data_IF_902965952508
#
_entry.id   IF_902965952508
#
_cell.length_a   1.000
_cell.length_b   1.000
_cell.length_c   1.000
_cell.angle_alpha   90.00
_cell.angle_beta   90.00
_cell.angle_gamma   90.00
#
_symmetry.space_group_name_H-M   'P 1'
#
loop_
_entity.id
_entity.type
_entity.pdbx_description
1 polymer ?
#
# COMPACT_ATOMS: atom_id res chain seq x y z
N UNK A 1 3.08 3.36 -6.86
CA UNK A 1 4.18 2.71 -6.27
C UNK A 1 3.04 1.63 -6.05
N UNK A 2 3.77 -0.23 -6.88
CA UNK A 2 3.26 -1.10 -6.80
C UNK A 2 3.00 -2.05 -5.66
N UNK A 3 4.23 -1.34 -4.34
CA UNK A 3 3.76 -2.00 -3.11
C UNK A 3 2.23 -1.38 -1.86
N UNK A 4 1.36 -0.40 -2.94
CA UNK A 4 0.31 0.16 -2.46
C UNK A 4 -0.81 -0.63 -3.08
N UNK A 5 -0.78 -1.78 -3.96
CA UNK A 5 -1.62 -2.10 -5.00
C UNK A 5 -1.95 -3.40 -4.05
N UNK A 6 -3.49 -3.58 -3.23
CA UNK A 6 -3.95 -4.27 -2.50
C UNK A 6 -4.40 -5.94 -2.80
N UNK A 7 -3.95 -5.71 -4.55
CA UNK A 7 -4.27 -6.94 -5.39
C UNK A 7 -2.91 -7.93 -5.04
N UNK A 8 -1.41 -7.60 -4.68
CA UNK A 8 -0.09 -7.81 -5.52
C UNK A 8 -0.02 -8.46 -3.92
N UNK A 9 0.20 -9.51 -3.99
CA UNK A 9 1.22 -10.40 -2.99
C UNK A 9 2.24 -10.77 -2.47
N UNK A 10 3.23 -10.85 -4.40
CA UNK A 10 4.73 -11.13 -4.79
C UNK A 10 5.03 -10.00 -4.98
N UNK A 11 5.95 -8.80 -5.50
CA UNK A 11 6.40 -8.14 -5.86
C UNK A 11 7.64 -8.24 -5.85
N UNK A 12 8.38 -8.81 -6.95
CA UNK A 12 10.00 -9.19 -7.48
C UNK A 12 10.36 -7.36 -8.25
N UNK A 13 11.46 -7.68 -8.51
CA UNK A 13 12.43 -6.90 -9.18
C UNK A 13 13.40 -7.85 -9.50
N UNK A 14 14.20 -7.33 -10.68
CA UNK A 14 15.49 -8.10 -11.45
C UNK A 14 15.95 -6.68 -11.80
N UNK A 15 17.43 -6.89 -11.46
CA UNK A 15 18.51 -5.84 -12.03
C UNK A 15 20.09 -6.72 -12.32
N UNK A 16 20.89 -6.35 -13.17
CA UNK A 16 22.33 -7.04 -13.23
C UNK A 16 22.50 -6.15 -12.18
N UNK A 17 22.43 -4.52 -11.87
CA UNK A 17 22.99 -3.57 -10.95
C UNK A 17 22.57 -3.98 -9.62
N UNK A 18 23.65 -4.81 -8.75
CA UNK A 18 23.49 -4.90 -7.64
C UNK A 18 23.15 -3.10 -6.42
N UNK A 19 24.18 -2.55 -6.95
CA UNK A 19 24.42 -1.18 -6.74
C UNK A 19 23.21 -0.23 -6.60
N UNK A 20 22.69 -0.17 -7.63
CA UNK A 20 21.07 0.95 -7.93
C UNK A 20 20.01 -0.20 -7.16
N UNK A 21 20.24 -1.53 -7.03
CA UNK A 21 18.78 -2.11 -5.93
C UNK A 21 19.15 -1.35 -4.35
N UNK A 22 21.17 -1.56 -4.00
CA UNK A 22 21.29 -0.75 -2.63
C UNK A 22 20.89 -0.03 -2.08
N UNK A 23 21.49 1.20 -2.97
CA UNK A 23 20.74 2.69 -3.22
C UNK A 23 19.11 2.92 -3.01
N UNK A 24 18.29 2.33 -3.79
CA UNK A 24 17.07 2.34 -3.54
C UNK A 24 16.12 1.40 -2.34
N UNK A 25 16.88 0.47 -1.34
CA UNK A 25 16.37 -0.46 -1.39
C UNK A 25 14.99 -0.02 -0.31
N UNK A 26 15.88 1.01 0.71
CA UNK A 26 14.76 1.71 1.95
C UNK A 26 13.59 2.06 1.81
N UNK A 27 13.10 2.63 0.06
CA UNK A 27 12.02 3.04 -0.61
C UNK A 27 11.09 1.92 -0.74
N UNK A 28 11.63 0.80 -0.56
CA UNK A 28 10.21 -0.75 -0.82
C UNK A 28 10.52 -1.09 0.35
N UNK A 29 11.41 -0.94 1.77
CA UNK A 29 10.59 -1.44 3.46
C UNK A 29 9.48 -0.50 3.57
N UNK A 30 9.07 -1.66 4.53
CA UNK A 30 7.37 -0.99 5.03
C UNK A 30 7.67 0.20 5.93
N UNK A 31 6.75 1.18 5.52
CA UNK A 31 6.74 2.15 6.57
C UNK A 31 6.10 2.11 7.71
N UNK A 32 6.38 3.33 8.57
CA UNK A 32 5.83 3.05 9.99
C UNK A 32 4.11 2.85 9.98
N UNK A 33 3.31 3.39 9.07
CA UNK A 33 1.84 3.29 8.61
C UNK A 33 1.70 2.05 8.49
N UNK A 34 2.46 1.22 7.64
CA UNK A 34 2.10 0.09 7.49
C UNK A 34 2.07 -1.24 8.52
N UNK A 35 2.59 -0.93 9.92
CA UNK A 35 2.79 -1.52 10.95
C UNK A 35 1.75 -1.26 12.45
N UNK A 36 1.22 0.21 11.61
CA UNK A 36 -0.13 0.34 12.50
C UNK A 36 -1.32 0.16 12.47
N UNK A 37 -1.49 0.45 10.39
CA UNK A 37 -2.69 -0.21 9.74
C UNK A 37 -2.12 -1.44 8.64
N UNK A 38 -1.58 -2.94 9.31
CA UNK A 38 -1.41 -3.82 8.28
C UNK A 38 -2.54 -4.36 7.33
N UNK A 39 -2.56 -4.65 6.11
CA UNK A 39 -3.04 -5.44 5.55
C UNK A 39 -3.49 -6.57 5.53
N UNK A 40 -5.12 -7.42 5.00
CA UNK A 40 -5.36 -8.52 4.96
C UNK A 40 -4.23 -8.99 4.49
N UNK A 41 -4.24 -9.15 3.59
CA UNK A 41 -2.95 -9.46 2.40
C UNK A 41 -1.66 -9.32 2.83
N UNK A 42 -1.04 -10.51 2.98
CA UNK A 42 0.57 -10.44 3.39
C UNK A 42 1.57 -9.87 1.59
N UNK A 43 2.27 -9.24 1.98
CA UNK A 43 3.10 -8.64 0.82
C UNK A 43 3.92 -8.63 1.11
N UNK A 44 4.93 -9.91 0.37
CA UNK A 44 6.44 -9.96 -0.20
C UNK A 44 7.47 -9.02 -1.10
N UNK A 45 8.22 -8.33 -0.70
CA UNK A 45 8.66 -7.98 -1.83
C UNK A 45 9.89 -8.26 -1.92
N UNK A 46 10.79 -9.06 -3.03
CA UNK A 46 12.24 -9.36 -3.24
C UNK A 46 13.17 -8.61 -4.44
N UNK A 47 14.21 -8.13 -3.93
CA UNK A 47 14.81 -7.75 -5.60
C UNK A 47 16.01 -9.26 -5.26
N UNK A 48 16.53 -9.16 -6.92
CA UNK A 48 17.17 -9.86 -7.23
C UNK A 48 18.61 -9.71 -8.26
N UNK A 49 19.65 -9.96 -8.31
CA UNK A 49 20.54 -9.29 -9.02
C UNK A 49 21.01 -10.43 -10.03
N UNK A 50 20.23 -10.14 -11.52
CA UNK A 50 20.81 -11.37 -12.23
C UNK A 50 20.54 -10.41 -13.79
N UNK A 51 20.86 -11.34 -14.91
CA UNK A 51 20.28 -11.09 -16.26
C UNK A 51 18.77 -11.22 -16.70
N UNK A 52 18.00 -10.72 -17.29
CA UNK A 52 16.93 -10.69 -17.56
C UNK A 52 16.65 -12.21 -18.75
N UNK A 53 18.03 -12.62 -19.11
CA UNK A 53 18.78 -13.65 -20.43
C UNK A 53 18.49 -14.86 -19.68
N UNK A 54 18.42 -15.14 -18.21
CA UNK A 54 18.83 -15.91 -17.79
C UNK A 54 17.51 -16.49 -17.09
N UNK A 55 17.02 -18.00 -17.12
CA UNK A 55 16.48 -18.63 -16.83
C UNK A 55 16.44 -18.98 -15.15
N UNK A 56 15.89 -18.81 -14.49
CA UNK A 56 16.20 -18.84 -13.00
C UNK A 56 14.15 -19.33 -11.77
N UNK A 57 14.66 -20.42 -11.65
CA UNK A 57 12.90 -21.08 -11.49
C UNK A 57 12.33 -20.05 -10.53
N UNK A 58 12.93 -19.07 -9.71
CA UNK A 58 12.11 -18.28 -9.03
C UNK A 58 11.34 -17.42 -9.83
N UNK A 59 11.94 -17.28 -11.32
CA UNK A 59 10.90 -16.40 -11.82
C UNK A 59 8.91 -17.01 -12.67
N UNK A 60 8.94 -18.13 -12.15
CA UNK A 60 7.94 -18.97 -12.51
C UNK A 60 6.90 -19.05 -11.51
N UNK A 61 5.56 -18.81 -12.32
CA UNK A 61 4.23 -19.01 -11.47
C UNK A 61 3.74 -17.15 -11.19
N UNK A 62 4.15 -16.25 -12.16
CA UNK A 62 4.18 -14.81 -11.92
C UNK A 62 2.99 -14.69 -12.89
N UNK A 63 1.89 -13.84 -12.35
CA UNK A 63 0.98 -13.11 -13.18
C UNK A 63 0.98 -12.41 -14.14
N UNK A 64 2.24 -11.09 -14.06
CA UNK A 64 2.29 -10.43 -14.62
C UNK A 64 3.85 -10.23 -14.50
N UNK A 65 4.37 -9.94 -15.91
CA UNK A 65 5.76 -9.21 -15.51
C UNK A 65 5.95 -8.13 -16.10
N UNK A 66 6.54 -6.47 -15.99
CA UNK A 66 6.66 -5.80 -16.83
C UNK A 66 8.49 -5.56 -16.66
N UNK A 67 8.19 -5.06 -18.59
CA UNK A 67 10.00 -4.83 -18.69
C UNK A 67 10.24 -3.26 -19.31
N UNK A 68 10.53 -2.23 -18.98
CA UNK A 68 10.30 -1.40 -18.76
C UNK A 68 11.19 -0.49 -19.10
N UNK A 69 11.52 -0.49 -20.44
CA UNK A 69 12.60 0.72 -21.08
C UNK A 69 13.87 -0.14 -20.81
N UNK A 70 13.46 -1.61 -21.41
CA UNK A 70 15.04 -2.36 -21.31
C UNK A 70 15.48 -3.02 -22.28
N UNK A 71 14.35 -3.07 -23.63
CA UNK A 71 14.94 -4.26 -24.30
C UNK A 71 16.10 -3.82 -25.04
N UNK A 72 15.90 -2.24 -25.26
CA UNK A 72 16.70 -1.30 -25.76
C UNK A 72 18.21 -1.49 -25.29
N UNK A 73 19.04 -1.83 -24.04
CA UNK A 73 19.65 -1.90 -23.52
C UNK A 73 20.39 -3.23 -23.35
N UNK A 74 19.55 -4.50 -24.32
CA UNK A 74 20.02 -5.39 -24.51
C UNK A 74 20.70 -5.90 -25.52
N UNK A 75 22.13 -6.43 -25.37
CA UNK A 75 22.96 -6.94 -26.65
C UNK A 75 22.32 -7.87 -27.32
N UNK A 76 22.97 -8.23 -28.30
CA UNK A 76 22.51 -8.38 -29.38
C UNK A 76 21.28 -9.89 -29.01
N UNK A 77 22.67 -10.46 -28.75
CA UNK A 77 22.76 -12.45 -28.18
C UNK A 77 21.61 -11.99 -26.71
N UNK A 78 21.37 -11.23 -26.04
CA UNK A 78 20.53 -11.36 -24.72
C UNK A 78 19.07 -10.98 -25.47
N UNK A 79 18.97 -10.02 -26.59
CA UNK A 79 17.73 -9.59 -26.87
C UNK A 79 16.85 -11.05 -27.85
N UNK A 80 18.22 -12.11 -28.25
CA UNK A 80 17.40 -13.36 -29.14
C UNK A 80 17.13 -14.09 -28.46
N UNK A 81 17.80 -14.25 -26.96
CA UNK A 81 17.31 -15.17 -25.64
C UNK A 81 15.97 -14.50 -24.65
N UNK A 82 15.60 -13.05 -24.96
CA UNK A 82 14.68 -12.61 -24.16
C UNK A 82 13.05 -12.94 -24.28
N UNK A 83 12.43 -13.35 -25.19
CA UNK A 83 11.76 -14.13 -25.85
C UNK A 83 11.68 -15.16 -25.34
N UNK A 84 12.69 -16.31 -25.64
CA UNK A 84 12.33 -17.29 -24.55
C UNK A 84 12.26 -17.50 -23.08
N UNK A 85 13.26 -16.67 -22.49
CA UNK A 85 12.87 -16.71 -21.17
C UNK A 85 11.91 -16.06 -20.64
N UNK A 86 11.40 -14.78 -20.46
CA UNK A 86 10.16 -14.02 -20.72
C UNK A 86 8.74 -14.84 -20.83
N UNK A 87 8.49 -14.89 -22.41
CA UNK A 87 7.70 -15.55 -22.55
C UNK A 87 7.57 -17.33 -22.76
N UNK A 88 8.18 -17.89 -22.91
CA UNK A 88 8.89 -19.45 -22.91
C UNK A 88 8.63 -20.05 -21.57
N UNK A 89 9.58 -19.32 -20.75
CA UNK A 89 9.61 -20.04 -19.77
C UNK A 89 9.00 -19.96 -18.25
N UNK A 90 9.38 -18.02 -18.08
CA UNK A 90 8.54 -17.70 -17.25
C UNK A 90 6.86 -17.59 -17.56
N UNK A 91 6.26 -17.75 -18.74
CA UNK A 91 4.95 -17.72 -18.92
C UNK A 91 4.24 -16.89 -18.62
N UNK A 92 3.90 -15.89 -18.07
CA UNK A 92 3.18 -14.76 -17.33
C UNK A 92 1.53 -15.08 -18.04
N UNK A 93 0.51 -14.60 -17.08
CA UNK A 93 -0.52 -14.28 -17.41
C UNK A 93 -0.70 -12.98 -18.38
N UNK A 94 0.22 -11.84 -18.02
CA UNK A 94 0.25 -10.69 -18.87
C UNK A 94 1.91 -10.57 -18.76
N UNK A 95 2.34 -9.26 -19.94
CA UNK A 95 3.67 -9.06 -20.12
C UNK A 95 3.48 -7.58 -20.62
N UNK A 96 3.86 -6.93 -20.11
CA UNK A 96 4.15 -5.14 -20.10
C UNK A 96 5.67 -4.78 -21.06
N UNK A 97 5.61 -4.51 -22.07
CA UNK A 97 7.27 -4.23 -22.66
C UNK A 97 7.12 -2.80 -23.28
N UNK A 98 8.25 -1.83 -22.61
CA UNK A 98 7.93 -0.78 -23.32
C UNK A 98 9.50 -0.24 -23.54
N UNK A 99 9.24 0.88 -24.41
CA UNK A 99 10.79 0.87 -25.69
C UNK A 99 10.59 2.07 -26.24
N UNK A 100 11.61 3.00 -26.54
CA UNK A 100 11.66 4.44 -27.10
C UNK A 100 11.09 4.03 -28.30
N UNK A 101 10.15 5.14 -28.93
CA UNK A 101 9.87 5.33 -30.31
C UNK A 101 10.85 6.37 -31.52
N UNK A 102 11.67 5.51 -31.75
CA UNK A 102 12.67 6.33 -32.80
C UNK A 102 12.36 7.31 -34.08
N UNK A 103 11.04 7.39 -34.03
CA UNK A 103 10.05 8.00 -34.86
C UNK A 103 9.63 9.64 -34.57
N UNK A 104 9.83 9.25 -32.99
CA UNK A 104 9.51 10.50 -31.40
C UNK A 104 10.51 11.28 -31.52
N UNK A 105 11.74 10.85 -31.96
CA UNK A 105 13.41 12.03 -31.77
C UNK A 105 14.01 12.88 -32.27
N UNK A 106 13.13 13.28 -33.83
CA UNK A 106 13.36 14.38 -34.23
C UNK A 106 12.82 15.66 -33.60
N UNK A 107 11.49 15.17 -32.64
CA UNK A 107 10.90 15.90 -31.82
C UNK A 107 11.71 16.39 -30.25
N UNK A 108 12.45 15.80 -29.96
CA UNK A 108 13.25 16.30 -29.27
C UNK A 108 14.91 17.22 -29.27
N UNK A 109 14.94 18.05 -28.52
CA UNK A 109 16.19 19.41 -29.48
C UNK A 109 17.54 18.68 -28.85
N UNK A 110 17.95 17.31 -27.77
CA UNK A 110 19.14 16.90 -27.55
C UNK A 110 19.58 15.27 -28.20
N UNK A 111 18.40 14.78 -29.18
CA UNK A 111 18.80 13.74 -29.45
C UNK A 111 19.79 13.40 -30.84
N UNK A 112 21.06 12.99 -31.22
CA UNK A 112 21.93 13.11 -31.74
C UNK A 112 21.48 11.53 -32.74
N UNK A 113 21.67 10.66 -31.94
CA UNK A 113 21.26 8.66 -33.12
C UNK A 113 20.26 8.17 -32.01
N UNK A 114 21.20 7.71 -30.72
CA UNK A 114 19.63 7.31 -29.71
C UNK A 114 19.65 8.51 -28.41
N UNK A 115 18.41 8.08 -27.58
CA UNK A 115 18.44 9.27 -26.57
C UNK A 115 18.91 8.98 -25.31
N UNK A 116 19.66 7.90 -25.62
CA UNK A 116 20.69 7.78 -24.04
C UNK A 116 21.82 6.73 -24.88
N UNK A 117 23.09 7.36 -24.50
CA UNK A 117 24.34 6.27 -25.17
C UNK A 117 24.60 4.67 -24.67
N UNK A 118 23.26 4.24 -23.95
CA UNK A 118 23.55 2.94 -23.69
C UNK A 118 22.94 2.32 -24.04
N UNK A 119 22.38 3.00 -25.20
CA UNK A 119 21.21 2.12 -25.91
C UNK A 119 22.35 1.48 -26.96
N UNK A 120 21.49 -0.06 -27.09
CA UNK A 120 22.52 -0.58 -27.89
C UNK A 120 21.31 -0.53 -29.64
N UNK A 121 20.13 -0.13 -29.43
CA UNK A 121 19.11 -0.02 -30.83
C UNK A 121 17.89 1.05 -30.28
N UNK A 122 17.39 1.88 -31.23
CA UNK A 122 16.07 2.13 -30.78
C UNK A 122 15.06 1.95 -32.10
N UNK A 123 13.75 1.49 -31.62
CA UNK A 123 13.00 0.83 -33.01
C UNK A 123 11.97 2.07 -32.97
N UNK A 124 11.63 1.65 -34.72
CA UNK A 124 10.62 2.52 -34.96
C UNK A 124 9.54 1.75 -34.67
N UNK A 125 7.86 2.18 -35.16
CA UNK A 125 6.98 1.68 -34.85
C UNK A 125 6.54 0.70 -35.21
N UNK A 126 7.28 0.04 -36.86
CA UNK A 126 7.13 -0.64 -37.52
C UNK A 126 7.81 -1.88 -36.92
N UNK A 127 9.11 -1.34 -36.54
CA UNK A 127 10.25 -2.07 -36.03
C UNK A 127 9.48 -3.28 -34.81
N UNK A 128 9.05 -2.19 -34.00
CA UNK A 128 8.41 -2.76 -32.84
C UNK A 128 7.31 -3.69 -32.62
N UNK A 129 6.31 -3.47 -33.70
CA UNK A 129 4.75 -3.91 -33.91
C UNK A 129 5.51 -5.52 -34.84
N UNK A 130 6.43 -5.53 -35.61
CA UNK A 130 6.40 -6.63 -36.38
C UNK A 130 7.47 -7.61 -35.42
N UNK A 131 8.55 -7.11 -34.06
CA UNK A 131 8.71 -8.39 -33.47
C UNK A 131 8.04 -8.43 -32.72
N UNK A 132 7.23 -7.73 -31.90
CA UNK A 132 6.37 -8.43 -30.46
C UNK A 132 5.09 -9.16 -31.47
N UNK A 133 4.63 -8.70 -32.89
CA UNK A 133 3.47 -9.62 -33.21
C UNK A 133 4.51 -11.32 -33.64
N UNK A 134 5.74 -11.20 -34.10
CA UNK A 134 6.21 -12.23 -34.21
C UNK A 134 6.52 -13.03 -32.90
N UNK A 135 6.85 -12.57 -31.69
CA UNK A 135 7.06 -13.19 -30.36
C UNK A 135 5.54 -13.39 -29.90
N UNK A 136 4.44 -12.69 -30.09
CA UNK A 136 3.20 -13.29 -29.94
C UNK A 136 2.65 -14.42 -30.43
N UNK A 137 2.63 -14.31 -31.43
CA UNK A 137 2.47 -15.87 -32.29
C UNK A 137 3.21 -16.75 -31.65
N UNK A 138 4.61 -16.99 -31.60
CA UNK A 138 5.34 -17.70 -31.31
C UNK A 138 5.22 -18.54 -29.79
N UNK A 139 4.84 -17.84 -29.08
CA UNK A 139 4.09 -17.72 -27.78
C UNK A 139 2.92 -18.22 -26.92
N UNK A 140 2.01 -18.18 -28.20
CA UNK A 140 0.87 -18.33 -27.92
C UNK A 140 -0.13 -16.95 -26.95
N UNK A 141 0.40 -15.68 -26.98
CA UNK A 141 -0.10 -14.47 -26.95
C UNK A 141 -0.93 -13.69 -27.69
N UNK A 142 -1.65 -12.65 -27.76
CA UNK A 142 -2.37 -11.25 -28.03
C UNK A 142 -1.15 -10.61 -27.73
N UNK A 143 -1.35 -9.47 -28.38
CA UNK A 143 -0.37 -8.11 -28.40
C UNK A 143 -1.24 -7.09 -28.69
N UNK A 144 -1.52 -6.18 -27.56
CA UNK A 144 -2.11 -4.77 -28.12
C UNK A 144 -0.63 -3.78 -27.96
N UNK A 145 -1.05 -2.61 -28.81
CA UNK A 145 -0.27 -1.70 -28.83
C UNK A 145 -0.65 0.08 -28.28
N UNK A 146 0.13 0.52 -27.35
CA UNK A 146 -0.39 1.83 -27.05
C UNK A 146 1.35 2.75 -26.73
N UNK A 147 1.25 3.53 -26.14
CA UNK A 147 2.30 4.06 -25.74
C UNK A 147 2.12 5.51 -24.59
N UNK A 148 2.84 6.00 -24.04
CA UNK A 148 2.89 7.34 -23.73
C UNK A 148 4.00 8.71 -24.28
N UNK A 149 3.37 9.40 -23.87
CA UNK A 149 4.06 11.10 -24.46
C UNK A 149 3.29 11.05 -25.91
N UNK A 150 2.19 11.87 -25.88
CA UNK A 150 1.33 11.91 -27.30
C UNK A 150 2.32 13.13 -28.07
N UNK A 151 2.51 13.38 -29.20
CA UNK A 151 2.99 14.14 -29.98
C UNK A 151 2.79 15.20 -29.89
N UNK A 152 2.69 16.48 -30.13
CA UNK A 152 2.30 17.41 -30.74
C UNK A 152 1.65 17.49 -31.37
N UNK A 153 0.15 18.66 -31.78
CA UNK A 153 -0.55 18.67 -32.69
C UNK A 153 -0.11 19.02 -33.86
N UNK A 154 -0.54 18.17 -35.28
CA UNK A 154 -0.35 18.29 -36.01
C UNK A 154 0.76 17.46 -36.49
N UNK A 155 1.67 16.77 -35.73
CA UNK A 155 2.88 15.79 -35.78
C UNK A 155 2.53 14.20 -35.85
N UNK A 156 2.67 13.18 -36.58
CA UNK A 156 1.83 12.04 -36.73
C UNK A 156 3.22 11.10 -36.98
N UNK A 157 3.72 10.99 -35.71
CA UNK A 157 5.00 10.06 -34.92
C UNK A 157 4.85 9.19 -34.11
N UNK A 158 3.40 9.14 -33.56
CA UNK A 158 2.72 7.94 -32.53
C UNK A 158 3.34 8.73 -31.11
N UNK A 159 3.35 7.48 -30.23
CA UNK A 159 3.85 8.17 -29.00
C UNK A 159 5.45 8.24 -28.70
N UNK A 160 5.71 8.70 -27.49
CA UNK A 160 7.03 8.79 -27.42
C UNK A 160 7.98 7.63 -26.50
N UNK A 161 7.14 7.01 -25.89
CA UNK A 161 7.46 5.46 -25.74
C UNK A 161 5.99 4.88 -25.94
N UNK A 162 7.00 3.41 -27.15
CA UNK A 162 6.00 2.82 -27.32
C UNK A 162 5.49 1.17 -26.54
N UNK A 163 4.11 0.90 -26.25
CA UNK A 163 4.18 -0.03 -25.28
C UNK A 163 3.77 -1.48 -25.95
N UNK A 164 4.03 -2.62 -25.67
CA UNK A 164 2.82 -3.80 -26.12
C UNK A 164 3.01 -4.18 -25.02
N UNK A 165 1.69 -4.24 -25.04
CA UNK A 165 0.59 -5.16 -23.86
C UNK A 165 0.30 -6.52 -24.41
N UNK A 166 1.13 -7.35 -24.18
CA UNK A 166 0.94 -9.19 -24.15
C UNK A 166 -0.22 -10.00 -23.07
N UNK A 167 -1.39 -10.35 -23.38
CA UNK A 167 -1.96 -11.58 -22.62
C UNK A 167 -1.99 -12.67 -23.43
N UNK A 168 -1.77 -13.92 -22.43
CA UNK A 168 -1.80 -15.15 -22.77
C UNK A 168 -2.76 -15.53 -23.17
N UNK A 169 -3.34 -15.94 -24.40
CA UNK A 169 -4.23 -16.69 -25.34
C UNK A 169 -4.94 -17.96 -24.56
N UNK A 170 -3.90 -18.56 -23.94
CA UNK A 170 -4.70 -20.09 -23.12
C UNK A 170 -3.74 -20.05 -21.42
N UNK A 171 -4.95 -19.98 -20.70
CA UNK A 171 -4.37 -19.91 -19.16
C UNK A 171 -4.33 -21.25 -19.26
N UNK A 172 -2.79 -21.73 -19.66
CA UNK A 172 -2.81 -23.53 -19.66
C UNK A 172 -2.50 -23.39 -18.00
N UNK A 173 -3.32 -24.27 -17.17
CA UNK A 173 -2.90 -24.48 -15.94
C UNK A 173 -1.19 -25.12 -16.53
N UNK A 174 -0.20 -24.98 -15.78
CA UNK A 174 1.12 -25.42 -16.11
C UNK A 174 0.74 -26.15 -15.40
N UNK A 175 1.07 -27.57 -15.25
CA UNK A 175 1.41 -28.34 -14.29
C UNK A 175 3.05 -29.04 -13.74
N UNK A 176 3.35 -28.84 -12.35
CA UNK A 176 4.31 -28.46 -11.76
C UNK A 176 5.62 -29.44 -12.33
N UNK A 177 5.31 -30.70 -13.62
CA UNK A 177 5.86 -30.89 -14.25
C UNK A 177 6.88 -30.71 -14.91
N UNK A 178 6.89 -29.44 -15.27
CA UNK A 178 8.37 -28.63 -16.12
C UNK A 178 9.16 -28.09 -15.03
N UNK A 179 9.11 -28.31 -13.42
CA UNK A 179 9.28 -27.47 -12.34
C UNK A 179 11.16 -28.44 -12.57
N UNK A 180 10.89 -29.58 -12.48
CA UNK A 180 11.78 -30.67 -11.79
C UNK A 180 13.50 -29.95 -12.33
N UNK A 181 13.43 -30.16 -13.95
CA UNK A 181 14.28 -29.91 -14.61
C UNK A 181 15.30 -28.07 -14.01
N UNK A 182 14.85 -27.45 -13.45
CA UNK A 182 15.70 -26.46 -12.89
C UNK A 182 15.97 -26.21 -11.76
N UNK A 183 17.36 -27.03 -11.50
CA UNK A 183 17.87 -27.21 -9.78
C UNK A 183 18.86 -25.87 -9.80
N UNK A 184 18.77 -25.46 -10.88
CA UNK A 184 20.78 -24.52 -10.71
C UNK A 184 19.59 -22.98 -10.31
N UNK A 185 19.74 -22.13 -9.25
CA UNK A 185 19.55 -20.75 -8.88
C UNK A 185 20.79 -20.11 -9.38
N UNK A 186 19.97 -19.49 -10.51
CA UNK A 186 21.30 -18.14 -10.90
C UNK A 186 21.58 -16.75 -10.24
N UNK A 187 20.16 -16.58 -10.18
CA UNK A 187 19.96 -15.43 -9.46
C UNK A 187 20.43 -14.76 -7.80
N UNK A 188 20.77 -13.63 -7.69
CA UNK A 188 21.18 -13.64 -6.16
C UNK A 188 20.33 -12.52 -5.28
N UNK A 189 19.58 -13.32 -4.13
CA UNK A 189 18.79 -12.01 -3.56
C UNK A 189 19.37 -11.41 -2.86
N UNK A 190 19.29 -9.90 -3.40
CA UNK A 190 20.05 -8.35 -2.98
C UNK A 190 19.26 -8.66 -1.88
N UNK A 191 18.02 -7.94 -1.76
CA UNK A 191 16.96 -7.73 -0.57
C UNK A 191 15.41 -8.65 -0.44
N UNK A 192 15.20 -8.79 0.76
CA UNK A 192 13.84 -9.48 0.88
C UNK A 192 13.00 -8.76 1.95
N UNK A 193 12.09 -8.26 2.15
CA UNK A 193 11.21 -7.90 3.04
C UNK A 193 9.71 -8.67 3.20
N UNK A 194 9.15 -8.47 4.06
CA UNK A 194 7.74 -9.60 4.45
C UNK A 194 6.95 -8.13 4.97
N UNK A 195 5.96 -7.87 4.59
CA UNK A 195 4.91 -6.83 4.98
C UNK A 195 4.40 -7.49 5.89
N UNK A 196 3.53 -6.10 7.20
CA UNK A 196 3.24 -6.94 8.07
C UNK A 196 1.91 -7.42 7.86
N UNK A 197 0.93 -7.93 8.22
CA UNK A 197 -0.17 -8.49 7.62
C UNK A 197 -1.47 -8.78 8.81
N UNK A 198 -2.43 -8.90 8.82
CA UNK A 198 -3.02 -9.28 9.62
C UNK A 198 -3.42 -10.87 10.30
N UNK A 199 -2.83 -11.55 8.94
CA UNK A 199 -2.64 -13.08 9.52
C UNK A 199 -2.02 -13.45 10.43
N UNK A 200 -1.01 -12.22 10.90
CA UNK A 200 -0.11 -12.35 11.78
C UNK A 200 -0.41 -12.11 13.22
N UNK A 201 -0.62 -12.97 14.46
CA UNK A 201 -1.42 -12.56 15.25
C UNK A 201 -0.70 -11.54 16.27
N UNK A 202 0.72 -10.87 16.21
CA UNK A 202 1.20 -9.92 16.38
C UNK A 202 0.84 -8.51 15.86
N UNK A 203 0.63 -8.73 15.02
CA UNK A 203 0.03 -7.66 13.98
C UNK A 203 -1.44 -7.49 14.17
N UNK A 204 -2.10 -8.19 14.28
CA UNK A 204 -3.90 -8.25 14.70
C UNK A 204 -3.94 -7.73 16.07
N UNK A 205 -3.02 -8.45 16.68
CA UNK A 205 -2.79 -8.24 18.47
C UNK A 205 -2.94 -6.11 18.45
N UNK A 206 -1.52 -5.87 17.84
CA UNK A 206 -1.63 -4.31 17.79
C UNK A 206 -2.08 -3.26 16.85
N UNK A 207 -3.08 -4.04 15.68
CA UNK A 207 -4.18 -3.74 15.05
C UNK A 207 -5.08 -3.02 16.04
N UNK A 208 -5.81 -3.77 16.79
CA UNK A 208 -6.48 -4.12 17.31
C UNK A 208 -6.96 -3.33 18.51
N UNK A 209 -5.76 -3.32 19.62
CA UNK A 209 -5.55 -2.81 20.92
C UNK A 209 -5.17 -1.06 20.16
N UNK A 210 -4.32 -1.01 18.73
CA UNK A 210 -4.69 0.91 18.32
C UNK A 210 -5.80 1.35 18.28
N UNK A 211 -6.64 0.50 17.51
CA UNK A 211 -8.59 1.22 16.80
C UNK A 211 -9.00 0.74 18.31
N UNK A 212 -8.88 -0.04 19.45
CA UNK A 212 -9.43 0.26 20.59
C UNK A 212 -9.50 1.98 21.75
N UNK A 213 -7.94 2.13 21.67
CA UNK A 213 -7.24 3.32 21.76
C UNK A 213 -8.35 4.00 21.24
N UNK A 214 -7.36 4.38 20.22
CA UNK A 214 -8.45 5.27 19.75
C UNK A 214 -10.15 5.38 19.57
N UNK A 215 -10.86 4.47 19.92
CA UNK A 215 -12.12 4.56 19.52
C UNK A 215 -12.92 4.93 21.31
N UNK A 216 -11.77 4.37 22.40
CA UNK A 216 -12.33 5.31 22.95
C UNK A 216 -11.47 6.32 23.87
N UNK A 217 -10.73 7.28 23.39
CA UNK A 217 -10.24 8.27 23.62
C UNK A 217 -11.38 9.39 22.49
N UNK A 218 -12.11 9.01 21.46
CA UNK A 218 -12.73 9.54 20.52
C UNK A 218 -14.16 9.63 21.58
N UNK A 219 -14.86 8.40 22.25
CA UNK A 219 -15.58 8.47 22.98
C UNK A 219 -15.83 9.12 24.58
N UNK A 220 -14.26 8.90 25.21
CA UNK A 220 -14.16 9.98 26.04
C UNK A 220 -13.85 11.30 25.93
N UNK A 221 -12.80 11.78 24.72
CA UNK A 221 -13.60 13.41 24.58
C UNK A 221 -14.49 14.03 23.91
N UNK A 222 -15.55 13.29 23.28
CA UNK A 222 -16.73 14.03 23.19
C UNK A 222 -17.71 13.91 24.26
N UNK A 223 -17.47 12.88 25.37
CA UNK A 223 -18.04 13.04 26.85
C UNK A 223 -17.29 14.41 27.88
N UNK A 224 -15.82 14.88 26.99
CA UNK A 224 -15.56 15.65 27.81
C UNK A 224 -16.28 17.29 27.00
N UNK A 225 -16.13 16.79 25.90
CA UNK A 225 -16.85 18.44 25.27
C UNK A 225 -18.30 18.32 25.92
N UNK A 226 -19.17 17.24 25.76
CA UNK A 226 -20.13 17.60 26.40
C UNK A 226 -20.76 18.44 27.77
N UNK A 227 -19.85 17.70 28.70
CA UNK A 227 -19.35 18.12 30.23
C UNK A 227 -19.65 19.52 30.09
N UNK A 228 -18.20 20.03 29.40
CA UNK A 228 -17.83 21.55 29.06
C UNK A 228 -19.00 22.08 28.38
N UNK A 229 -19.60 21.47 27.51
CA UNK A 229 -20.74 22.48 27.28
C UNK A 229 -22.13 22.56 28.01
N UNK A 230 -22.26 21.39 28.82
CA UNK A 230 -23.51 21.86 29.99
C UNK A 230 -23.05 22.37 31.23
N UNK A 231 -21.38 22.21 31.51
CA UNK A 231 -21.31 23.42 32.64
C UNK A 231 -21.41 24.70 32.18
N UNK A 232 -20.82 24.57 30.88
CA UNK A 232 -21.42 26.10 30.36
C UNK A 232 -22.39 26.61 30.27
N UNK A 233 -23.53 26.06 29.96
CA UNK A 233 -25.04 25.99 30.10
C UNK A 233 -25.37 26.30 31.18
N UNK A 234 -25.43 25.82 32.48
CA UNK A 234 -25.79 25.82 33.70
C UNK A 234 -24.75 27.28 34.37
N UNK A 235 -23.24 27.55 33.72
CA UNK A 235 -22.72 28.87 34.37
C UNK A 235 -23.54 29.95 33.59
N UNK A 236 -23.85 29.81 32.04
CA UNK A 236 -24.47 31.10 31.25
C UNK A 236 -25.86 31.18 32.03
N UNK A 237 -26.59 30.54 32.87
CA UNK A 237 -27.81 30.21 33.30
C UNK A 237 -27.64 31.77 34.46
N UNK A 238 -26.17 31.76 34.54
CA UNK A 238 -26.26 32.51 35.92
C UNK A 238 -25.31 33.73 35.50
N UNK A 239 -24.98 33.67 34.45
CA UNK A 239 -24.30 34.89 33.76
C UNK A 239 -24.56 34.98 32.19
N UNK A 240 -25.24 36.10 31.90
CA UNK A 240 -25.50 35.88 30.72
C UNK A 240 -24.78 36.40 29.98
N UNK A 241 -23.98 35.87 29.22
CA UNK A 241 -23.15 36.35 28.17
C UNK A 241 -22.93 35.00 27.02
N UNK A 242 -23.83 34.78 25.94
CA UNK A 242 -23.17 33.88 24.61
C UNK A 242 -21.89 34.35 24.11
N UNK A 243 -20.90 33.05 24.04
CA UNK A 243 -19.79 33.41 23.22
C UNK A 243 -20.05 32.42 22.01
N UNK A 244 -19.91 32.67 20.80
CA UNK A 244 -19.50 32.23 19.61
C UNK A 244 -18.11 31.34 19.63
N UNK A 245 -18.32 30.50 19.73
CA UNK A 245 -16.24 29.66 19.33
C UNK A 245 -16.69 28.74 17.81
N UNK A 246 -15.29 29.20 17.42
CA UNK A 246 -15.50 28.43 15.57
C UNK A 246 -15.23 27.08 16.23
N UNK A 247 -16.13 26.36 15.00
CA UNK A 247 -15.85 25.36 14.81
C UNK A 247 -14.50 24.95 14.15
N UNK A 248 -13.80 23.39 15.39
CA UNK A 248 -12.61 23.27 14.61
C UNK A 248 -12.65 22.23 13.19
N UNK A 249 -11.87 22.22 12.66
CA UNK A 249 -11.47 21.42 11.26
C UNK A 249 -11.51 20.11 11.23
N UNK A 250 -12.25 19.89 12.86
CA UNK A 250 -11.52 17.87 12.83
C UNK A 250 -13.31 17.87 12.23
N UNK A 251 -14.18 18.11 11.76
CA UNK A 251 -15.36 17.68 11.26
C UNK A 251 -15.78 16.45 10.17
N UNK A 252 -14.81 16.48 9.62
CA UNK A 252 -14.53 16.17 8.37
C UNK A 252 -14.42 14.30 8.23
N UNK A 253 -14.22 13.44 9.18
CA UNK A 253 -13.98 11.61 10.13
C UNK A 253 -15.31 11.59 10.60
N UNK A 254 -16.12 12.19 10.88
CA UNK A 254 -17.37 12.09 11.71
C UNK A 254 -18.33 11.28 11.20
N UNK A 255 -18.50 10.53 9.89
CA UNK A 255 -20.08 10.06 9.64
C UNK A 255 -20.52 8.36 10.08
N UNK A 256 -19.78 7.94 11.11
CA UNK A 256 -19.46 6.69 11.55
C UNK A 256 -20.41 6.33 13.04
N UNK A 257 -21.11 7.36 13.68
CA UNK A 257 -21.62 7.33 14.96
C UNK A 257 -23.30 7.85 14.72
N UNK A 258 -24.28 6.77 15.52
CA UNK A 258 -25.31 7.73 16.70
C UNK A 258 -24.95 7.33 18.18
N UNK A 259 -24.95 8.77 18.28
CA UNK A 259 -24.67 9.00 19.75
C UNK A 259 -26.32 9.43 20.48
N UNK A 260 -26.46 8.51 21.56
CA UNK A 260 -27.77 8.95 21.94
C UNK A 260 -27.66 9.37 23.17
N UNK A 261 -28.63 10.49 23.86
CA UNK A 261 -28.61 11.11 25.28
C UNK A 261 -28.40 9.79 26.74
N UNK A 262 -29.03 8.84 25.89
CA UNK A 262 -29.06 7.60 27.65
C UNK A 262 -27.86 7.14 27.93
N UNK A 263 -26.32 7.52 26.76
CA UNK A 263 -25.45 6.85 27.21
C UNK A 263 -24.66 7.89 28.35
N UNK A 264 -24.95 8.49 28.44
CA UNK A 264 -24.97 10.05 29.55
C UNK A 264 -24.71 9.00 31.19
N UNK A 265 -25.84 8.58 31.53
CA UNK A 265 -26.06 7.67 32.33
C UNK A 265 -25.22 7.13 33.28
N UNK A 266 -24.54 5.87 32.49
CA UNK A 266 -24.21 4.46 32.77
C UNK A 266 -22.64 4.79 32.83
N UNK A 267 -21.99 6.10 33.13
CA UNK A 267 -20.33 6.20 33.14
C UNK A 267 -20.23 7.40 34.12
N UNK A 268 -19.95 6.99 35.17
CA UNK A 268 -19.83 7.91 36.38
C UNK A 268 -18.10 7.81 36.68
N UNK A 269 -17.17 8.56 36.68
CA UNK A 269 -16.04 8.81 37.40
C UNK A 269 -15.90 8.51 39.06
N UNK A 270 -14.81 7.80 39.17
CA UNK A 270 -14.95 7.55 40.69
C UNK A 270 -14.03 8.83 41.59
N UNK A 271 -14.49 8.90 42.46
CA UNK A 271 -14.26 10.33 43.59
C UNK A 271 -12.57 10.42 43.13
N UNK A 272 -11.85 11.29 42.44
CA UNK A 272 -10.47 11.42 42.90
C UNK A 272 -9.64 11.30 41.86
N UNK A 273 -10.26 10.71 40.74
CA UNK A 273 -9.17 10.61 39.38
C UNK A 273 -9.81 11.03 38.46
N UNK A 274 -8.66 11.47 36.93
CA UNK A 274 -9.23 11.98 35.84
C UNK A 274 -9.52 11.53 34.68
N UNK A 275 -9.99 9.74 35.46
CA UNK A 275 -10.03 8.74 34.47
C UNK A 275 -11.48 8.41 33.63
N UNK A 276 -11.41 8.43 32.80
CA UNK A 276 -13.03 7.93 32.24
C UNK A 276 -12.92 6.53 31.93
N UNK A 277 -13.81 5.70 32.32
CA UNK A 277 -14.06 4.27 32.27
C UNK A 277 -14.59 4.12 30.73
N UNK A 278 -14.37 3.58 29.75
CA UNK A 278 -15.40 3.33 28.23
C UNK A 278 -15.67 2.19 28.33
N UNK A 279 -17.00 1.90 27.92
CA UNK A 279 -17.71 0.65 28.11
C UNK A 279 -16.84 -0.34 26.98
N UNK A 280 -16.53 -1.54 26.73
CA UNK A 280 -15.89 -2.42 25.73
C UNK A 280 -17.27 -2.49 25.01
N UNK A 281 -18.59 -2.49 25.23
CA UNK A 281 -19.55 -2.80 23.98
C UNK A 281 -19.41 -1.74 23.18
N UNK A 282 -18.85 -0.75 24.07
CA UNK A 282 -19.20 0.67 22.93
C UNK A 282 -18.34 0.69 21.92
N UNK A 283 -17.54 0.23 22.48
CA UNK A 283 -16.21 0.21 21.79
C UNK A 283 -16.36 -0.78 20.60
N UNK A 284 -16.51 -2.20 21.27
CA UNK A 284 -17.18 -3.09 20.41
C UNK A 284 -18.13 -2.71 18.53
N UNK A 285 -19.21 -1.83 18.93
CA UNK A 285 -19.61 -1.26 18.07
C UNK A 285 -19.30 -0.27 16.73
N UNK A 286 -18.09 0.22 17.17
CA UNK A 286 -17.14 0.71 16.39
C UNK A 286 -16.66 -0.20 14.89
N UNK A 287 -17.41 0.22 14.14
CA UNK A 287 -17.32 -1.15 12.59
C UNK A 287 -15.81 -1.23 12.18
N UNK A 288 -14.31 -0.91 12.42
CA UNK A 288 -13.32 -1.05 12.32
C UNK A 288 -12.57 -2.25 13.14
N UNK A 289 -13.27 -1.95 14.55
CA UNK A 289 -13.34 -2.71 15.88
C UNK A 289 -13.68 -3.82 15.54
N UNK A 290 -14.89 -4.13 15.13
CA UNK A 290 -15.52 -4.94 14.79
C UNK A 290 -15.20 -5.72 13.61
N UNK A 291 -14.62 -5.13 12.50
CA UNK A 291 -13.93 -5.72 11.59
C UNK A 291 -13.11 -6.41 11.55
N UNK A 292 -12.04 -5.66 12.54
CA UNK A 292 -10.84 -6.90 12.99
C UNK A 292 -10.64 -7.85 14.21
N UNK A 293 -11.92 -8.16 14.63
CA UNK A 293 -12.21 -9.06 16.43
C UNK A 293 -13.01 -9.72 15.70
N UNK A 294 -14.39 -9.76 14.83
CA UNK A 294 -15.18 -10.17 14.35
C UNK A 294 -16.21 -10.77 15.48
N UNK A 295 -15.91 -11.00 17.10
CA UNK A 295 -16.33 -11.36 18.08
C UNK A 295 -15.87 -10.47 19.14
N UNK A 296 -16.65 -10.48 20.17
CA UNK A 296 -16.33 -9.58 21.39
C UNK A 296 -15.29 -10.66 22.06
N UNK A 297 -15.43 -11.81 22.01
CA UNK A 297 -14.65 -12.38 23.02
C UNK A 297 -13.51 -12.58 22.58
N UNK A 298 -13.29 -12.83 20.93
CA UNK A 298 -11.89 -12.34 20.57
C UNK A 298 -10.98 -11.25 21.00
N UNK A 299 -12.37 -9.70 20.93
CA UNK A 299 -11.86 -8.76 21.50
C UNK A 299 -11.11 -8.49 22.85
N UNK A 300 -11.76 -9.14 23.72
CA UNK A 300 -11.46 -9.34 24.83
C UNK A 300 -10.12 -9.94 25.35
N UNK A 301 -9.56 -11.25 24.43
CA UNK A 301 -8.93 -11.80 24.60
C UNK A 301 -7.52 -10.96 23.91
N UNK A 302 -7.14 -10.42 22.70
CA UNK A 302 -6.61 -9.58 22.32
C UNK A 302 -6.15 -8.49 23.11
N UNK A 303 -7.01 -7.63 23.72
CA UNK A 303 -6.50 -6.46 24.22
C UNK A 303 -6.24 -6.41 25.78
N UNK A 304 -6.25 -8.14 26.39
CA UNK A 304 -5.87 -8.51 28.30
C UNK A 304 -4.38 -8.22 28.35
N UNK A 305 -4.08 -7.91 29.18
CA UNK A 305 -2.38 -6.77 29.44
C UNK A 305 -2.35 -6.26 28.65
N UNK A 306 -2.37 -5.53 27.23
CA UNK A 306 -2.04 -4.32 26.76
C UNK A 306 -2.57 -2.80 27.00
N UNK A 307 -4.16 -3.16 27.06
CA UNK A 307 -4.75 -2.15 27.37
C UNK A 307 -4.89 -2.05 29.03
N UNK A 308 -5.11 -0.46 30.08
CA UNK A 308 -5.56 -0.85 31.34
C UNK A 308 -6.91 -0.96 30.81
N UNK A 309 -7.64 -1.96 31.69
CA UNK A 309 -9.46 -1.99 31.70
C UNK A 309 -9.45 -2.13 33.37
N UNK A 310 -10.89 -2.00 33.60
CA UNK A 310 -11.56 -1.68 34.47
C UNK A 310 -11.37 -3.50 35.43
N UNK A 311 -11.47 -3.11 36.83
CA UNK A 311 -11.25 -5.01 37.62
C UNK A 311 -12.15 -5.83 37.50
N UNK A 312 -13.40 -5.70 36.26
CA UNK A 312 -14.56 -5.92 36.20
C UNK A 312 -13.77 -6.68 34.44
N UNK A 313 -13.34 -6.12 34.04
CA UNK A 313 -12.56 -5.81 32.40
C UNK A 313 -13.81 -5.87 31.36
N UNK A 314 -14.39 -4.99 31.89
CA UNK A 314 -15.98 -4.46 31.24
C UNK A 314 -15.53 -3.27 30.38
N UNK A 315 -14.66 -2.37 30.78
CA UNK A 315 -14.28 -1.05 29.82
C UNK A 315 -13.15 -0.98 29.89
N UNK A 316 -12.78 0.21 29.65
CA UNK A 316 -11.03 0.78 29.14
C UNK A 316 -11.06 1.95 29.81
N UNK A 317 -9.71 2.06 30.60
CA UNK A 317 -9.49 3.11 31.14
C UNK A 317 -8.83 4.28 30.34
N UNK A 318 -9.51 5.61 30.38
CA UNK A 318 -9.01 6.51 29.87
C UNK A 318 -8.53 8.08 30.80
N UNK A 319 -6.83 7.99 31.22
CA UNK A 319 -6.36 9.10 31.87
C UNK A 319 -6.58 10.31 30.67
N UNK A 320 -7.01 11.36 31.12
CA UNK A 320 -7.08 12.74 30.26
C UNK A 320 -6.27 13.39 31.41
N UNK A 321 -6.17 14.30 30.81
CA UNK A 321 -5.14 15.83 31.25
C UNK A 321 -6.09 16.84 31.60
N UNK A 322 -6.50 16.93 32.51
CA UNK A 322 -7.13 18.11 32.62
C UNK A 322 -5.68 19.14 32.21
N UNK A 323 -5.93 19.82 30.82
CA UNK A 323 -5.43 21.61 31.64
C UNK A 323 -6.37 22.73 32.00
N UNK A 324 -5.69 22.31 33.22
CA UNK A 324 -5.84 23.21 34.50
C UNK A 324 -5.73 24.87 33.57
N UNK A 325 -6.82 25.72 33.43
CA UNK A 325 -6.66 26.73 33.35
C UNK A 325 -6.35 27.39 34.58
N UNK A 326 -5.11 27.66 34.71
CA UNK A 326 -4.69 28.63 35.85
C UNK A 326 -5.13 29.85 35.59
N UNK A 327 -6.23 30.27 35.72
CA UNK A 327 -6.56 31.38 35.75
C UNK A 327 -5.52 32.42 36.49
N UNK A 328 -4.34 32.91 35.89
CA UNK A 328 -3.85 34.06 36.69
C UNK A 328 -5.04 35.06 37.35
N UNK A 329 -5.21 34.91 38.47
CA UNK A 329 -5.87 35.87 39.14
C UNK A 329 -4.74 36.80 40.39
N UNK A 330 -3.98 37.34 39.40
CA UNK A 330 -2.99 38.43 40.49
C UNK A 330 -3.56 39.65 40.13
N UNK A 331 -4.68 39.73 40.97
CA UNK A 331 -5.38 41.03 41.60
C UNK A 331 -4.00 41.67 42.76
N UNK A 332 -3.30 41.91 42.31
CA UNK A 332 -2.83 43.76 43.30
C UNK A 332 -1.72 44.44 42.83
#
# INVERSE_FOLDING_TARGET
MLKFCNCIEELVGLDISEEVMKENMYKLSPLPGDYLQPSEKQLTVTLLQGSVAHKDPCMLGFDMVTCIELIEHLEAKELEKFPEVVFGFMSPAMIIISTPNSEFNYLLPIVSLFRHPDHKFEWNRTQFQNWAVDVAARYDYTVEFTGVGAPPHGKDVGFCTQIGVFVRKNLRNIKPERFEEYQRRVYKTVFKVIYPSLKDEKYLQNAVVNEVFRAAEIIARKQLDYRKSECKKQCSSLIGTESQFQQSSFQMYMDDFPFSEADSEIMQPTAGGNIIYVPLGKIFSFSKVNQLCGTFEKLSKLITGKIPLSHDGSAVMIEMECEDEQQNDDNN
#
